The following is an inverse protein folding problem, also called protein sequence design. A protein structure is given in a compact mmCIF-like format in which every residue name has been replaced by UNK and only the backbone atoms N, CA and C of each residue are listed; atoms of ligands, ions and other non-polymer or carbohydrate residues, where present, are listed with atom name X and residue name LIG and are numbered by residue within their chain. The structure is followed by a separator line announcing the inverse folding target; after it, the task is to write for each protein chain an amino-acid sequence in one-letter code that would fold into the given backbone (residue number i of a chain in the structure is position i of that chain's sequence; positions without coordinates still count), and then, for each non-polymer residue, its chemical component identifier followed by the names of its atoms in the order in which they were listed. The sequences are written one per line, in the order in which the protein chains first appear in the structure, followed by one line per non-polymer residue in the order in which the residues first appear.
data_IF_263002968487
#
_entry.id   IF_263002968487
#
_cell.length_a   1.000
_cell.length_b   1.000
_cell.length_c   1.000
_cell.angle_alpha   90.00
_cell.angle_beta   90.00
_cell.angle_gamma   90.00
#
_symmetry.space_group_name_H-M   'P 1'
#
loop_
_entity.id
_entity.type
_entity.pdbx_description
1 polymer ?
#
# COMPACT_ATOMS: atom_id res chain seq x y z
N UNK A 1 9.82 7.11 -2.06
CA UNK A 1 9.14 5.97 -1.50
C UNK A 1 10.29 5.14 -1.12
N UNK A 2 10.66 4.74 0.46
CA UNK A 2 10.93 3.82 1.24
C UNK A 2 10.34 2.82 1.66
N UNK A 3 10.16 1.53 0.83
CA UNK A 3 9.50 0.56 1.56
C UNK A 3 10.16 -0.44 2.28
N UNK A 4 9.02 -1.51 3.13
CA UNK A 4 10.18 -2.36 3.52
C UNK A 4 9.68 -3.80 3.70
N UNK A 5 9.49 -5.01 3.90
CA UNK A 5 8.52 -5.91 4.28
C UNK A 5 7.77 -5.62 5.19
N UNK A 6 8.18 -5.25 6.51
CA UNK A 6 7.18 -4.90 8.00
C UNK A 6 6.30 -3.68 7.16
N UNK A 7 6.81 -2.79 6.90
CA UNK A 7 5.46 -1.87 6.41
C UNK A 7 4.39 -2.30 5.09
N UNK A 8 4.97 -2.91 4.25
CA UNK A 8 4.34 -3.84 3.23
C UNK A 8 3.48 -4.54 3.72
N UNK A 9 3.75 -5.73 4.84
CA UNK A 9 2.50 -6.54 5.87
C UNK A 9 1.63 -5.70 6.47
N UNK A 10 1.39 -4.18 6.48
CA UNK A 10 0.32 -3.89 6.81
C UNK A 10 -0.78 -3.73 5.78
N UNK A 11 -0.39 -4.18 4.69
CA UNK A 11 -1.43 -3.87 3.11
C UNK A 11 -1.81 -5.43 2.89
N UNK A 12 -1.46 -6.16 3.52
CA UNK A 12 -1.12 -7.80 2.69
C UNK A 12 -3.27 -8.09 3.03
N UNK A 13 -3.29 -7.94 4.43
CA UNK A 13 -5.19 -7.91 4.43
C UNK A 13 -6.04 -6.35 4.18
N UNK A 14 -5.50 -5.40 3.21
CA UNK A 14 -5.83 -4.30 2.57
C UNK A 14 -7.39 -4.97 1.81
N UNK A 15 -8.11 -4.00 1.30
CA UNK A 15 -9.48 -4.87 0.35
C UNK A 15 -8.75 -4.54 -1.10
N UNK A 16 -7.76 -4.92 -1.58
CA UNK A 16 -7.56 -5.46 -2.37
C UNK A 16 -8.91 -6.20 -3.49
N UNK A 17 -8.56 -5.72 -4.85
CA UNK A 17 -8.00 -5.02 -5.78
C UNK A 17 -8.58 -3.36 -4.96
N UNK A 18 -7.70 -2.43 -4.73
CA UNK A 18 -8.29 -0.70 -4.07
C UNK A 18 -7.42 0.17 -4.39
N UNK A 19 -7.58 1.21 -4.76
CA UNK A 19 -7.17 2.96 -5.71
C UNK A 19 -6.32 2.74 -4.59
N UNK A 20 -5.26 4.33 -4.92
CA UNK A 20 -4.30 4.94 -3.94
C UNK A 20 -5.16 5.58 -2.63
N UNK A 21 -6.51 5.94 -2.93
CA UNK A 21 -7.34 6.82 -1.69
C UNK A 21 -7.82 5.60 -0.95
N UNK A 22 -8.21 4.60 -0.99
CA UNK A 22 -8.30 3.21 -0.82
C UNK A 22 -7.52 2.59 0.08
N UNK A 23 -6.57 2.81 0.00
CA UNK A 23 -5.67 1.91 0.49
C UNK A 23 -4.82 2.94 1.48
N UNK A 24 -5.07 4.31 1.53
CA UNK A 24 -4.43 5.47 2.47
C UNK A 24 -5.77 5.45 3.62
N UNK A 25 -6.80 5.44 3.21
CA UNK A 25 -8.33 5.38 4.31
C UNK A 25 -7.81 3.87 5.13
N UNK A 26 -7.76 2.95 4.34
CA UNK A 26 -7.31 1.30 4.98
C UNK A 26 -6.39 1.82 5.99
N UNK A 27 -5.30 2.04 5.53
CA UNK A 27 -3.57 2.31 6.48
C UNK A 27 -4.08 3.41 7.49
N UNK A 28 -4.90 4.49 7.70
CA UNK A 28 -5.12 5.36 8.63
C UNK A 28 -6.07 4.66 9.56
N UNK A 29 -7.26 3.75 9.14
CA UNK A 29 -7.96 3.18 9.94
C UNK A 29 -7.52 1.99 11.01
N UNK A 30 -6.45 1.74 10.69
CA UNK A 30 -5.90 0.10 11.50
C UNK A 30 -5.01 0.99 12.01
N UNK A 31 -4.42 2.74 11.78
CA UNK A 31 -3.24 2.69 12.33
C UNK A 31 -2.13 2.71 12.32
N UNK A 32 -1.73 2.48 11.08
CA UNK A 32 -0.59 1.78 9.97
C UNK A 32 0.34 2.74 10.15
N UNK A 33 1.71 2.98 10.37
CA UNK A 33 2.92 3.56 10.84
C UNK A 33 2.45 4.45 9.89
N UNK A 34 3.06 5.77 9.95
CA UNK A 34 3.07 7.44 9.52
C UNK A 34 3.96 6.78 7.74
N UNK A 35 4.48 6.02 7.74
CA UNK A 35 5.80 5.75 6.60
C UNK A 35 5.11 5.39 5.58
N UNK A 36 3.95 3.71 5.90
CA UNK A 36 2.75 3.34 5.36
C UNK A 36 1.70 4.48 4.55
N UNK A 37 1.74 5.26 5.26
CA UNK A 37 0.51 6.69 4.88
C UNK A 37 1.41 7.73 3.60
N UNK A 38 2.60 8.14 3.93
CA UNK A 38 3.22 9.06 3.46
C UNK A 38 3.44 7.94 1.97
N UNK A 39 4.29 6.54 2.04
CA UNK A 39 4.44 5.95 1.11
C UNK A 39 3.33 5.81 -0.04
N UNK A 40 2.12 5.23 0.54
CA UNK A 40 0.98 5.72 -0.19
C UNK A 40 0.55 6.81 -1.02
N UNK A 41 0.81 7.67 -0.35
CA UNK A 41 0.57 9.07 -0.83
C UNK A 41 1.69 9.38 -1.96
N UNK A 42 2.58 8.99 -1.85
CA UNK A 42 3.92 9.54 -3.10
C UNK A 42 3.25 8.51 -4.39
N UNK A 43 2.32 7.49 -3.96
CA UNK A 43 2.17 6.57 -5.21
C UNK A 43 1.65 7.75 -6.75
N UNK A 44 1.48 6.89 -7.48
CA UNK A 44 1.26 7.81 -8.83
C UNK A 44 -0.20 7.77 -8.60
N UNK A 45 -1.16 8.46 -9.38
CA UNK A 45 -2.67 8.95 -9.73
C UNK A 45 -2.90 7.88 -10.66
N UNK A 46 -3.47 6.65 -10.51
CA UNK A 46 -3.79 6.28 -11.71
C UNK A 46 -5.34 5.66 -11.33
N UNK A 47 -5.68 5.45 -12.70
CA UNK A 47 -7.30 5.47 -13.11
C UNK A 47 -7.62 3.61 -12.90
N UNK A 48 -6.65 2.80 -12.81
CA UNK A 48 -6.77 1.32 -12.59
C UNK A 48 -6.50 1.16 -11.26
N UNK A 49 -7.45 0.62 -10.40
CA UNK A 49 -6.60 0.12 -8.98
C UNK A 49 -5.77 -1.10 -9.08
N UNK A 50 -4.79 -1.18 -7.69
CA UNK A 50 -3.61 -2.06 -7.71
C UNK A 50 -4.93 -3.16 -7.25
N UNK A 51 -3.88 -3.99 -8.08
CA UNK A 51 -4.26 -5.70 -7.36
C UNK A 51 -3.99 -6.28 -6.32
N UNK A 52 -2.17 -5.81 -5.97
CA UNK A 52 -2.19 -6.36 -5.02
C UNK A 52 -0.24 -5.31 -4.89
N UNK A 53 -0.04 -5.58 -3.09
CA UNK A 53 1.43 -5.22 -2.92
C UNK A 53 2.54 -4.98 -3.66
N UNK A 54 2.56 -5.92 -4.96
CA UNK A 54 3.63 -6.33 -5.30
C UNK A 54 3.51 -5.41 -6.85
N UNK A 55 1.89 -4.50 -7.01
CA UNK A 55 1.85 -3.26 -7.84
C UNK A 55 2.32 -2.22 -7.83
N UNK A 56 2.15 -1.95 -6.13
CA UNK A 56 2.75 -0.71 -5.51
C UNK A 56 4.54 -0.99 -5.16
N UNK A 57 4.83 -2.20 -5.11
CA UNK A 57 6.41 -2.27 -4.63
C UNK A 57 6.72 -3.66 -5.26
N UNK A 58 7.32 -3.55 -6.52
CA UNK A 58 7.69 -4.69 -7.29
C UNK A 58 8.58 -5.87 -6.64
N UNK A 59 9.61 -5.00 -5.72
CA UNK A 59 10.66 -5.68 -5.18
C UNK A 59 10.31 -6.59 -3.62
N UNK A 60 8.61 -6.38 -3.17
CA UNK A 60 8.24 -7.23 -2.00
C UNK A 60 8.75 -8.35 -2.36
N UNK A 61 9.18 -8.96 -1.41
CA UNK A 61 9.23 -10.44 -1.04
C UNK A 61 8.52 -11.32 -1.38
N UNK A 62 7.63 -11.89 -2.51
CA UNK A 62 6.51 -12.81 -2.43
C UNK A 62 7.41 -14.27 -1.91
N UNK A 63 6.78 -15.06 -0.89
CA UNK A 63 7.47 -16.32 -0.59
C UNK A 63 8.06 -17.21 -1.92
#
# INVERSE_FOLDING_TARGET
MIWTVELASYLDDAPWPATKEELIDYADRIGAPLEVIENLQELEETDEPYETIEDIWPDYPSD
#
